data_IF_351538747114
#
_entry.id   IF_351538747114
#
_cell.length_a   1.000
_cell.length_b   1.000
_cell.length_c   1.000
_cell.angle_alpha   90.00
_cell.angle_beta   90.00
_cell.angle_gamma   90.00
#
_symmetry.space_group_name_H-M   'P 1'
#
loop_
_entity.id
_entity.type
_entity.pdbx_description
1 polymer ?
#
# COMPACT_ATOMS: atom_id res chain seq x y z
N UNK A 1 -0.89 12.76 19.34
CA UNK A 1 -0.27 11.68 18.14
C UNK A 1 -0.56 11.76 16.76
N UNK A 2 0.46 12.17 16.20
CA UNK A 2 0.44 12.18 14.90
C UNK A 2 -0.72 11.10 14.15
N UNK A 3 -1.94 11.23 13.38
CA UNK A 3 -2.56 10.44 12.69
C UNK A 3 -1.94 10.44 11.08
N UNK A 4 -1.73 9.14 10.85
CA UNK A 4 -1.41 8.80 9.60
C UNK A 4 -2.64 8.75 8.64
N UNK A 5 -3.09 8.93 7.60
CA UNK A 5 -4.08 9.22 7.22
C UNK A 5 -3.78 9.05 5.10
N UNK A 6 -2.39 8.53 4.86
CA UNK A 6 -2.24 8.04 3.57
C UNK A 6 -0.88 7.44 3.64
N UNK A 7 -0.94 6.21 2.87
CA UNK A 7 -0.31 4.93 2.72
C UNK A 7 0.56 4.74 1.29
N UNK A 8 1.55 5.04 1.19
CA UNK A 8 2.04 5.11 -0.08
C UNK A 8 2.70 3.48 -0.66
N UNK A 9 2.37 3.71 -2.37
CA UNK A 9 2.97 2.03 -2.23
C UNK A 9 3.56 2.10 -3.63
N UNK A 10 4.19 1.15 -4.01
CA UNK A 10 5.30 1.36 -5.10
C UNK A 10 6.18 0.74 -5.32
N UNK A 11 7.42 0.60 -6.01
CA UNK A 11 8.04 -0.97 -6.70
C UNK A 11 8.86 -1.35 -5.70
N UNK A 12 8.48 -2.98 -5.16
CA UNK A 12 9.28 -3.06 -3.77
C UNK A 12 8.96 -2.54 -2.13
N UNK A 13 8.96 -3.60 -1.71
CA UNK A 13 8.56 -3.53 0.12
C UNK A 13 8.82 -2.05 0.53
N UNK A 14 10.61 -1.79 -0.01
CA UNK A 14 11.28 -0.64 0.54
C UNK A 14 10.13 0.65 0.35
N UNK A 15 9.71 0.75 -0.90
CA UNK A 15 8.15 2.00 -1.72
C UNK A 15 7.23 1.93 -1.02
N UNK A 16 6.97 0.62 -0.30
CA UNK A 16 5.57 0.40 -0.19
C UNK A 16 5.42 0.31 1.66
N UNK A 17 3.99 1.59 1.23
CA UNK A 17 3.22 1.23 3.09
C UNK A 17 1.94 0.42 2.95
N UNK A 18 1.49 -0.59 3.87
CA UNK A 18 0.31 -1.31 3.76
C UNK A 18 0.71 -2.70 3.35
N UNK A 19 -0.46 -2.82 3.32
CA UNK A 19 -0.44 -4.46 2.67
C UNK A 19 -1.65 -4.86 3.01
N UNK A 20 -2.16 -6.74 3.11
CA UNK A 20 -3.11 -7.53 3.42
C UNK A 20 -4.30 -7.16 5.01
N UNK A 21 -2.76 -6.89 5.76
CA UNK A 21 -3.09 -7.18 7.53
C UNK A 21 -3.84 -5.24 7.28
N UNK A 22 -3.54 -4.36 6.37
CA UNK A 22 -4.12 -3.32 6.46
C UNK A 22 -5.46 -3.35 5.90
N UNK A 23 -6.31 -4.25 5.45
CA UNK A 23 -7.32 -4.20 4.58
C UNK A 23 -8.50 -3.22 5.77
N UNK A 24 -8.56 -3.11 6.91
CA UNK A 24 -9.43 -2.55 7.83
C UNK A 24 -9.46 -0.94 7.54
N UNK A 25 -8.05 -0.32 7.12
CA UNK A 25 -7.91 1.15 7.21
C UNK A 25 -7.97 1.23 5.14
N UNK A 26 -7.13 0.14 4.44
CA UNK A 26 -6.80 0.39 3.26
C UNK A 26 -7.88 0.52 2.35
N UNK A 27 -9.02 -0.91 2.61
CA UNK A 27 -9.91 -1.29 1.88
C UNK A 27 -9.38 -2.71 1.07
N UNK A 28 -9.98 -3.35 0.60
CA UNK A 28 -9.56 -4.76 -0.19
C UNK A 28 -8.69 -3.99 -1.39
N UNK A 29 -8.60 -2.74 -2.18
CA UNK A 29 -8.18 -2.22 -3.29
C UNK A 29 -7.36 -2.14 -2.91
N UNK A 30 -6.87 -1.01 -1.90
CA UNK A 30 -5.50 -0.40 -1.39
C UNK A 30 -4.59 -1.42 -0.74
N UNK A 31 -5.02 -2.58 -0.14
CA UNK A 31 -4.59 -3.74 0.26
C UNK A 31 -3.74 -4.68 -1.14
N UNK A 32 -4.61 -4.94 -1.94
CA UNK A 32 -3.90 -5.52 -3.15
C UNK A 32 -3.42 -4.71 -3.47
N UNK A 33 -2.93 -3.33 -4.07
CA UNK A 33 -2.04 -2.99 -4.55
C UNK A 33 -0.85 -2.92 -3.94
N UNK A 34 -0.54 -2.34 -2.56
CA UNK A 34 0.13 -2.52 -2.06
C UNK A 34 0.88 -4.01 -2.03
N UNK A 35 0.32 -5.09 -2.02
CA UNK A 35 0.59 -6.60 -1.61
C UNK A 35 1.18 -7.10 -3.10
N UNK A 36 0.90 -6.11 -4.25
CA UNK A 36 1.22 -6.13 -5.79
C UNK A 36 2.54 -5.47 -5.78
N UNK A 37 2.58 -4.21 -5.47
CA UNK A 37 3.77 -3.83 -5.27
C UNK A 37 5.06 -4.33 -4.51
N UNK A 38 4.62 -4.66 -3.60
CA UNK A 38 5.39 -5.30 -2.40
C UNK A 38 5.74 -6.35 -2.98
N UNK A 39 5.29 -7.20 -3.54
CA UNK A 39 5.34 -8.62 -4.48
C UNK A 39 6.51 -8.27 -5.79
N UNK A 40 7.14 -6.87 -6.18
CA UNK A 40 7.40 -6.64 -7.16
C UNK A 40 7.16 -6.55 -8.16
N UNK A 41 5.51 -6.91 -8.61
CA UNK A 41 4.82 -6.74 -9.53
C UNK A 41 4.87 -5.43 -10.56
N UNK A 42 5.16 -4.72 -11.80
CA UNK A 42 4.64 -3.58 -12.14
C UNK A 42 3.59 -3.10 -12.25
N UNK A 43 2.98 -2.42 -11.03
CA UNK A 43 2.09 -1.40 -10.69
C UNK A 43 2.72 0.00 -10.23
N UNK A 44 1.91 0.84 -11.46
CA UNK A 44 1.94 2.16 -11.19
C UNK A 44 2.19 2.75 -9.62
N UNK A 45 3.25 3.52 -9.32
CA UNK A 45 3.46 4.06 -7.87
C UNK A 45 2.12 4.95 -7.92
N UNK A 46 1.34 4.79 -6.22
CA UNK A 46 0.41 5.83 -5.99
C UNK A 46 0.21 5.30 -4.57
N UNK A 47 -0.82 5.96 -4.03
CA UNK A 47 -1.33 5.99 -2.35
C UNK A 47 -2.74 5.62 -2.11
N UNK A 48 -3.34 5.31 -1.16
CA UNK A 48 -4.51 5.03 -0.40
C UNK A 48 -4.48 5.99 0.73
N UNK A 49 -5.39 6.41 0.78
CA UNK A 49 -6.13 7.91 1.95
C UNK A 49 -6.99 6.81 3.10
#
# INVERSE_FOLDING_TARGET
>A
MNKQYVYFYGFGKKHTEGGTSMKPILGGKGANLAEMAIAELPVPPGFTV
#
